data_IF_739449335472
#
_entry.id   IF_739449335472
#
_cell.length_a   1.000
_cell.length_b   1.000
_cell.length_c   1.000
_cell.angle_alpha   90.00
_cell.angle_beta   90.00
_cell.angle_gamma   90.00
#
_symmetry.space_group_name_H-M   'P 1'
#
loop_
_entity.id
_entity.type
_entity.pdbx_description
1 polymer ?
#
# COMPACT_ATOMS: atom_id res chain seq x y z
N UNK A 1 9.80 -0.40 -12.31
CA UNK A 1 8.57 -0.44 -11.42
C UNK A 1 8.09 -1.49 -11.34
N UNK A 2 7.51 -1.73 -9.83
CA UNK A 2 6.61 -2.86 -9.31
C UNK A 2 5.40 -2.59 -8.74
N UNK A 3 4.58 -3.10 -8.96
CA UNK A 3 3.30 -3.04 -8.70
C UNK A 3 2.92 -3.52 -7.16
N UNK A 4 2.43 -2.87 -6.07
CA UNK A 4 1.90 -3.87 -4.72
C UNK A 4 0.53 -3.32 -4.68
N UNK A 5 -0.31 -4.40 -3.82
CA UNK A 5 -1.51 -4.43 -3.45
C UNK A 5 -1.43 -4.74 -2.43
N UNK A 6 -2.36 -3.71 -1.57
CA UNK A 6 -2.36 -4.02 -0.01
C UNK A 6 -3.92 -3.79 0.42
N UNK A 7 -4.25 -4.44 1.61
CA UNK A 7 -5.67 -4.66 2.24
C UNK A 7 -5.29 -3.99 3.25
N UNK A 8 -6.49 -2.76 3.32
CA UNK A 8 -6.76 -1.99 4.87
C UNK A 8 -7.60 -1.82 5.57
N UNK A 9 -7.95 -1.73 6.75
CA UNK A 9 -8.96 -1.09 7.61
C UNK A 9 -9.55 0.25 7.11
N UNK A 10 -11.00 0.28 7.03
CA UNK A 10 -11.26 2.07 6.64
C UNK A 10 -10.31 3.24 7.34
N UNK A 11 -10.19 2.53 8.67
CA UNK A 11 -9.60 3.60 9.58
C UNK A 11 -8.29 4.42 8.90
N UNK A 12 -7.77 3.14 8.59
CA UNK A 12 -6.00 3.40 7.93
C UNK A 12 -5.92 4.05 6.77
N UNK A 13 -7.03 3.80 5.51
CA UNK A 13 -6.70 4.57 4.66
C UNK A 13 -6.12 5.72 4.27
N UNK A 14 -6.61 6.96 5.15
CA UNK A 14 -5.99 8.19 4.86
C UNK A 14 -4.61 8.29 5.39
N UNK A 15 -4.08 7.30 6.33
CA UNK A 15 -2.59 6.91 6.62
C UNK A 15 -1.66 6.21 5.40
N UNK A 16 -2.46 5.35 4.88
CA UNK A 16 -1.76 4.73 3.98
C UNK A 16 -1.79 5.35 2.42
N UNK A 17 -2.95 6.60 2.48
CA UNK A 17 -2.60 6.96 1.39
C UNK A 17 -1.50 8.61 1.52
N UNK A 18 -1.19 8.59 2.60
CA UNK A 18 -0.53 9.82 2.82
C UNK A 18 0.72 9.27 2.65
N UNK A 19 1.40 7.80 3.15
CA UNK A 19 2.47 7.04 3.00
C UNK A 19 2.82 6.80 1.70
N UNK A 20 1.89 6.92 0.51
CA UNK A 20 2.16 6.85 -0.32
C UNK A 20 2.52 7.92 -1.35
N UNK A 21 2.14 9.15 -1.11
CA UNK A 21 2.42 10.06 -1.71
C UNK A 21 3.65 10.17 -1.24
N UNK A 22 4.01 10.33 0.12
CA UNK A 22 5.29 10.82 0.71
C UNK A 22 6.55 9.99 0.29
N UNK A 23 5.86 8.64 -0.02
CA UNK A 23 7.57 7.60 -0.46
C UNK A 23 7.51 8.16 -2.37
N UNK A 24 6.38 8.92 -2.75
CA UNK A 24 6.13 8.92 -4.24
C UNK A 24 5.94 7.96 -5.10
N UNK A 25 5.44 7.33 -4.45
CA UNK A 25 4.34 6.17 -5.35
C UNK A 25 3.49 6.56 -6.08
N UNK A 26 3.21 5.90 -6.88
CA UNK A 26 1.73 5.99 -7.59
C UNK A 26 0.47 5.52 -7.46
N UNK A 27 -0.21 5.65 -6.80
CA UNK A 27 -1.40 5.25 -6.42
C UNK A 27 -2.34 4.98 -7.56
N UNK A 28 -2.69 3.53 -8.18
CA UNK A 28 -3.39 3.46 -8.97
C UNK A 28 -4.56 2.76 -9.14
N UNK A 29 -4.94 2.43 -8.47
CA UNK A 29 -6.67 2.15 -7.90
C UNK A 29 -6.74 1.87 -6.76
N UNK A 30 -8.48 1.68 -6.15
CA UNK A 30 -8.58 1.56 -4.68
C UNK A 30 -10.06 1.18 -5.31
N UNK A 31 -10.44 0.15 -4.27
CA UNK A 31 -11.22 -0.50 -3.91
C UNK A 31 -11.96 -0.74 -2.35
N UNK A 32 -13.11 -0.21 -2.35
CA UNK A 32 -13.81 -0.39 -1.50
C UNK A 32 -14.55 -1.35 -1.30
N UNK A 33 -14.78 -1.93 -0.39
CA UNK A 33 -15.43 -3.46 0.12
C UNK A 33 -15.24 -3.77 1.37
N UNK A 34 -15.39 -4.90 1.71
CA UNK A 34 -14.77 -5.30 3.61
C UNK A 34 -13.88 -4.38 3.87
N UNK A 35 -12.57 -3.96 2.96
CA UNK A 35 -11.41 -3.68 3.22
C UNK A 35 -11.22 -2.60 2.16
N UNK A 36 -10.43 -1.85 2.26
CA UNK A 36 -10.08 -1.07 1.35
C UNK A 36 -8.60 -1.80 0.26
N UNK A 37 -9.03 -2.13 -0.62
CA UNK A 37 -7.73 -2.01 -1.38
C UNK A 37 -7.03 -1.08 -2.10
N UNK A 38 -5.83 -1.15 -1.75
CA UNK A 38 -4.83 -0.29 -2.18
C UNK A 38 -3.82 -0.67 -3.58
N UNK A 39 -3.91 -0.46 -4.80
CA UNK A 39 -2.86 -0.62 -6.02
C UNK A 39 -2.05 0.39 -6.15
N UNK A 40 -0.96 0.03 -6.10
CA UNK A 40 0.46 1.32 -6.48
C UNK A 40 1.29 1.31 -7.05
N UNK A 41 2.26 1.62 -7.92
CA UNK A 41 3.73 1.29 -8.37
C UNK A 41 4.30 1.99 -7.90
N UNK A 42 5.33 2.02 -7.61
CA UNK A 42 6.78 2.28 -7.06
C UNK A 42 8.10 1.49 -7.41
N UNK A 43 9.25 2.22 -7.66
CA UNK A 43 10.75 1.63 -8.06
C UNK A 43 10.75 0.88 -7.04
N UNK A 44 11.36 -0.66 -7.82
CA UNK A 44 11.74 -1.66 -6.86
C UNK A 44 12.00 -1.85 -5.74
N UNK A 45 13.87 -1.10 -5.74
CA UNK A 45 14.48 -0.48 -5.23
C UNK A 45 14.21 -0.06 -3.58
N UNK A 46 12.75 0.96 -3.76
CA UNK A 46 12.14 1.04 -2.87
C UNK A 46 10.83 0.23 -2.01
N UNK A 47 10.27 -0.49 -2.53
CA UNK A 47 9.37 -1.51 -2.45
C UNK A 47 9.41 -2.01 -1.15
N UNK A 48 10.49 -2.80 -1.10
CA UNK A 48 11.25 -3.36 0.31
C UNK A 48 10.85 -2.36 1.49
N UNK A 49 11.39 -1.47 1.35
CA UNK A 49 11.52 -0.05 2.25
C UNK A 49 10.31 0.61 2.72
N UNK A 50 9.01 0.54 1.57
CA UNK A 50 7.86 1.26 1.80
C UNK A 50 7.03 0.04 2.66
N UNK A 51 7.36 -1.53 1.81
CA UNK A 51 6.45 -2.23 2.90
C UNK A 51 6.65 -2.19 4.56
N UNK A 52 7.93 -2.51 4.72
CA UNK A 52 8.52 -2.38 6.08
C UNK A 52 7.89 -1.05 6.80
N UNK A 53 7.94 -0.05 5.67
CA UNK A 53 7.54 1.13 6.63
C UNK A 53 5.89 1.27 6.90
N UNK A 54 5.24 0.84 6.53
CA UNK A 54 3.87 0.54 6.27
C UNK A 54 3.65 -0.70 7.04
N UNK A 55 4.11 -1.83 7.21
CA UNK A 55 3.69 -2.66 8.10
C UNK A 55 3.95 -2.05 9.13
N UNK A 56 5.13 -1.33 9.97
CA UNK A 56 5.15 -0.74 10.99
C UNK A 56 4.25 0.06 11.51
N UNK A 57 4.12 1.53 11.01
CA UNK A 57 3.12 2.60 10.48
C UNK A 57 1.35 1.97 10.59
N UNK A 58 0.54 0.52 10.47
CA UNK A 58 -0.38 0.45 10.24
C UNK A 58 -0.16 -0.82 11.21
N UNK A 59 0.66 -1.15 12.14
CA UNK A 59 0.73 -1.92 13.71
C UNK A 59 0.49 -3.87 13.11
N UNK A 60 0.60 -4.28 12.20
CA UNK A 60 0.26 -5.52 11.47
C UNK A 60 -1.02 -5.65 10.47
N UNK A 61 -1.76 -4.43 10.44
CA UNK A 61 -3.07 -4.60 10.29
C UNK A 61 -2.74 -4.31 8.75
N UNK A 62 -2.26 -4.22 7.88
CA UNK A 62 -2.08 -3.96 6.81
C UNK A 62 -1.58 -5.73 5.61
N UNK A 63 -2.24 -5.99 4.74
CA UNK A 63 -2.50 -7.13 4.47
C UNK A 63 -2.00 -7.10 3.00
N UNK A 64 -1.05 -7.61 2.69
CA UNK A 64 0.01 -7.61 1.33
C UNK A 64 -0.38 -8.53 -0.13
N UNK A 65 -0.87 -8.43 -1.32
CA UNK A 65 -1.10 -9.30 -2.17
C UNK A 65 -0.07 -8.98 -3.24
N UNK A 66 0.63 -10.16 -3.87
CA UNK A 66 1.42 -9.74 -5.28
C UNK A 66 0.10 -9.61 -5.92
N UNK A 67 0.49 -8.66 -6.93
CA UNK A 67 -0.42 -9.12 -8.26
C UNK A 67 0.40 -10.09 -9.23
N UNK A 68 -0.66 -10.99 -9.27
CA UNK A 68 -0.11 -11.90 -10.52
C UNK A 68 0.21 -11.36 -12.06
N UNK A 69 1.34 -11.90 -12.39
CA UNK A 69 1.48 -11.24 -13.72
C UNK A 69 1.30 -11.94 -14.85
#
# INVERSE_FOLDING_TARGET
MTTLQCHVPYALEGLLRREIDAAGAELTGVQHGTLVTLQLRLPQAQATDFVLRINNSGQGRVGWTEPED
#
